data_IF_199371358356
#
_entry.id   IF_199371358356
#
_cell.length_a   1.000
_cell.length_b   1.000
_cell.length_c   1.000
_cell.angle_alpha   90.00
_cell.angle_beta   90.00
_cell.angle_gamma   90.00
#
_symmetry.space_group_name_H-M   'P 1'
#
loop_
_entity.id
_entity.type
_entity.pdbx_description
1 polymer ?
#
# COMPACT_ATOMS: atom_id res chain seq x y z
N UNK A 1 19.92 -18.32 5.91
CA UNK A 1 18.44 -18.65 5.71
C UNK A 1 18.10 -17.28 4.48
N UNK A 2 17.69 -17.65 3.40
CA UNK A 2 17.29 -17.46 2.83
C UNK A 2 16.25 -16.32 2.72
N UNK A 3 16.12 -15.20 2.44
CA UNK A 3 15.02 -14.50 2.29
C UNK A 3 13.69 -14.87 2.01
N UNK A 4 13.58 -15.54 0.86
CA UNK A 4 12.57 -16.58 0.32
C UNK A 4 12.51 -17.97 0.84
N UNK A 5 13.42 -18.71 1.52
CA UNK A 5 13.48 -19.83 2.49
C UNK A 5 12.56 -18.99 3.61
N UNK A 6 12.62 -18.11 4.29
CA UNK A 6 11.86 -17.77 5.11
C UNK A 6 10.39 -17.38 5.45
N UNK A 7 10.39 -16.49 4.00
CA UNK A 7 8.91 -16.66 3.17
C UNK A 7 8.51 -17.33 2.97
N UNK A 8 8.41 -19.26 2.76
CA UNK A 8 8.14 -20.36 2.39
C UNK A 8 7.97 -20.68 3.74
N UNK A 9 9.01 -20.84 4.80
CA UNK A 9 8.36 -21.55 5.81
C UNK A 9 6.72 -20.69 6.67
N UNK A 10 6.93 -19.16 6.63
CA UNK A 10 5.70 -18.66 7.41
C UNK A 10 4.25 -18.59 6.20
N UNK A 11 4.23 -19.41 5.35
CA UNK A 11 3.45 -19.95 4.41
C UNK A 11 3.26 -18.86 3.20
N UNK A 12 4.01 -17.91 3.21
CA UNK A 12 3.85 -16.86 2.07
C UNK A 12 4.39 -17.73 0.68
N UNK A 13 3.24 -17.98 0.02
CA UNK A 13 3.46 -18.18 -1.68
C UNK A 13 4.05 -16.62 -2.63
N UNK A 14 4.90 -16.98 -3.21
CA UNK A 14 5.64 -16.23 -3.74
C UNK A 14 4.51 -15.86 -5.11
N UNK A 15 4.14 -14.93 -5.23
CA UNK A 15 2.94 -14.32 -6.38
C UNK A 15 3.78 -13.38 -7.43
N UNK A 16 4.77 -15.02 -8.19
CA UNK A 16 5.42 -15.15 -9.24
C UNK A 16 4.60 -15.41 -10.13
N UNK A 17 3.96 -15.12 -10.82
CA UNK A 17 3.20 -15.71 -11.98
C UNK A 17 4.16 -15.69 -13.44
N UNK A 18 3.54 -16.84 -13.64
CA UNK A 18 4.13 -16.60 -15.47
C UNK A 18 3.67 -15.14 -16.14
N UNK A 19 4.28 -14.59 -17.44
CA UNK A 19 3.99 -13.51 -17.84
C UNK A 19 2.80 -12.73 -18.25
N UNK A 20 2.90 -11.88 -17.12
CA UNK A 20 1.53 -11.20 -17.23
C UNK A 20 0.54 -11.48 -15.87
N UNK A 21 0.69 -12.10 -14.52
CA UNK A 21 -0.30 -12.52 -13.66
C UNK A 21 0.45 -11.69 -12.53
N UNK A 22 1.61 -11.12 -12.84
CA UNK A 22 1.84 -9.99 -11.68
C UNK A 22 1.07 -8.80 -10.93
N UNK A 23 -0.31 -9.19 -10.80
CA UNK A 23 -1.02 -7.83 -10.05
C UNK A 23 -0.58 -7.71 -9.09
N UNK A 24 0.01 -8.32 -8.09
CA UNK A 24 0.87 -7.55 -6.70
C UNK A 24 2.13 -6.58 -7.45
N UNK A 25 3.01 -6.71 -8.44
CA UNK A 25 3.82 -6.31 -8.86
C UNK A 25 3.08 -4.77 -8.95
N UNK A 26 1.72 -4.90 -10.06
CA UNK A 26 1.27 -3.93 -10.31
C UNK A 26 0.47 -3.14 -9.09
N UNK A 27 0.24 -3.51 -8.37
CA UNK A 27 -0.38 -2.82 -7.41
C UNK A 27 1.12 -2.10 -6.80
N UNK A 28 2.25 -2.97 -6.30
CA UNK A 28 2.95 -2.06 -5.91
C UNK A 28 3.35 -0.99 -6.73
N UNK A 29 4.02 -1.02 -8.21
CA UNK A 29 4.45 -0.20 -8.84
C UNK A 29 3.53 1.11 -9.15
N UNK A 30 2.14 0.85 -8.63
CA UNK A 30 1.04 1.45 -8.53
C UNK A 30 1.56 2.76 -7.24
N UNK A 31 1.17 1.56 -6.25
CA UNK A 31 1.19 2.42 -4.57
C UNK A 31 3.12 3.38 -4.58
N UNK A 32 4.18 3.04 -5.22
CA UNK A 32 5.13 3.64 -5.54
C UNK A 32 5.23 4.82 -5.83
N UNK A 33 4.56 4.69 -7.25
CA UNK A 33 4.13 5.63 -8.10
C UNK A 33 3.41 7.09 -7.48
N UNK A 34 2.76 6.66 -6.95
CA UNK A 34 1.61 7.57 -5.90
C UNK A 34 2.31 8.14 -4.80
N UNK A 35 3.46 7.45 -4.03
CA UNK A 35 4.65 7.68 -2.81
C UNK A 35 4.92 8.83 -3.80
N UNK A 36 5.54 8.68 -4.52
CA UNK A 36 6.59 9.78 -5.17
C UNK A 36 6.00 10.44 -5.36
N UNK A 37 4.46 11.03 -6.01
CA UNK A 37 4.15 11.65 -6.59
C UNK A 37 3.66 12.62 -5.40
N UNK A 38 2.98 11.77 -4.46
CA UNK A 38 2.31 13.11 -3.63
C UNK A 38 2.94 13.21 -2.33
N UNK A 39 4.31 11.85 -2.05
CA UNK A 39 5.29 12.42 -0.64
C UNK A 39 6.53 12.96 -0.95
N UNK A 40 6.84 12.57 -2.34
CA UNK A 40 8.29 12.76 -2.80
C UNK A 40 8.51 13.88 -3.64
N UNK A 41 7.78 14.15 -4.22
CA UNK A 41 7.45 15.28 -5.57
C UNK A 41 7.28 16.59 -4.72
N UNK A 42 8.21 17.35 -5.61
CA UNK A 42 8.80 19.19 -5.13
C UNK A 42 7.12 19.58 -4.88
N UNK A 43 6.99 20.53 -4.00
CA UNK A 43 5.66 21.04 -3.36
C UNK A 43 4.71 19.92 -2.63
N UNK A 44 5.14 19.05 -2.17
CA UNK A 44 4.49 18.24 -1.97
C UNK A 44 4.07 18.84 -0.47
N UNK A 45 3.00 18.42 0.72
CA UNK A 45 2.73 19.30 1.71
C UNK A 45 3.22 18.13 2.57
N UNK A 46 3.72 17.05 2.64
CA UNK A 46 4.66 16.12 3.54
C UNK A 46 6.23 16.91 3.49
N UNK A 47 6.88 17.61 2.46
CA UNK A 47 7.99 18.34 2.64
C UNK A 47 7.81 19.45 3.08
N UNK A 48 9.08 19.52 3.85
CA UNK A 48 9.35 20.73 3.98
C UNK A 48 10.86 21.47 3.66
N UNK A 49 11.21 21.00 2.72
CA UNK A 49 12.30 21.04 1.97
C UNK A 49 12.64 20.36 1.00
N UNK A 50 13.90 20.31 0.35
CA UNK A 50 14.68 19.54 -0.22
C UNK A 50 14.91 18.39 0.41
N UNK A 51 14.70 16.99 -0.18
CA UNK A 51 15.37 15.75 0.25
C UNK A 51 16.44 15.41 -0.01
N UNK A 52 17.23 15.49 0.69
CA UNK A 52 18.92 15.11 0.29
C UNK A 52 19.43 14.04 0.82
N UNK A 53 18.83 13.64 2.03
CA UNK A 53 19.48 12.23 2.94
C UNK A 53 18.27 11.43 3.25
N UNK A 54 18.57 10.29 3.23
CA UNK A 54 17.99 9.29 3.80
C UNK A 54 16.91 9.70 4.98
N UNK A 55 17.67 10.11 5.88
CA UNK A 55 16.65 11.03 7.06
C UNK A 55 15.72 11.75 6.43
N UNK A 56 15.79 12.41 5.67
CA UNK A 56 14.78 13.45 5.07
C UNK A 56 13.23 12.61 4.41
N UNK A 57 13.97 11.53 4.09
CA UNK A 57 12.91 10.21 3.29
C UNK A 57 12.35 9.97 4.74
N UNK A 58 13.02 9.12 5.93
CA UNK A 58 12.16 8.73 6.80
C UNK A 58 11.58 9.44 7.27
N UNK A 59 11.52 11.00 7.43
CA UNK A 59 10.73 11.74 8.48
C UNK A 59 9.48 12.24 7.63
N UNK A 60 9.38 12.40 6.44
CA UNK A 60 8.15 12.73 5.54
C UNK A 60 7.50 11.01 5.43
N UNK A 61 8.09 10.05 5.38
CA UNK A 61 7.13 8.88 4.77
C UNK A 61 6.28 8.24 5.73
N UNK A 62 6.18 8.41 7.44
CA UNK A 62 4.79 7.75 8.15
C UNK A 62 4.39 8.80 8.35
N UNK A 63 3.91 10.29 8.14
CA UNK A 63 3.02 11.08 7.75
C UNK A 63 2.22 10.56 6.40
N UNK A 64 2.55 10.57 5.44
CA UNK A 64 2.23 9.72 4.10
C UNK A 64 1.45 8.79 4.35
N UNK A 65 2.17 7.60 5.05
CA UNK A 65 1.46 6.38 5.08
C UNK A 65 0.23 6.45 6.08
N UNK A 66 0.60 7.04 7.09
CA UNK A 66 -0.43 7.43 8.09
C UNK A 66 -1.94 8.54 6.90
N UNK A 67 -1.44 9.33 6.29
CA UNK A 67 -2.35 9.91 5.84
C UNK A 67 -2.88 8.95 4.66
N UNK A 68 -2.76 8.46 4.09
CA UNK A 68 -2.85 7.59 3.15
C UNK A 68 -3.59 6.46 3.37
N UNK A 69 -3.27 5.95 4.20
CA UNK A 69 -4.38 4.47 5.37
C UNK A 69 -5.60 5.48 6.04
N UNK A 70 -6.16 6.64 6.92
CA UNK A 70 -6.69 6.98 7.39
C UNK A 70 -7.39 7.99 6.61
N UNK A 71 -6.76 8.91 5.83
CA UNK A 71 -7.50 9.96 5.20
C UNK A 71 -8.06 9.98 3.88
N UNK A 72 -6.74 9.61 3.20
CA UNK A 72 -7.11 9.47 1.62
C UNK A 72 -8.59 9.07 1.00
N UNK A 73 -9.37 9.44 0.48
CA UNK A 73 -10.40 9.23 -0.13
C UNK A 73 -10.11 7.92 -1.52
N UNK A 74 -10.72 7.31 -1.72
CA UNK A 74 -10.77 6.14 -2.48
C UNK A 74 -11.89 6.12 -3.59
N UNK A 75 -12.14 6.25 -4.58
CA UNK A 75 -13.38 6.31 -5.31
C UNK A 75 -13.90 4.55 -5.58
N UNK A 76 -12.61 4.24 -5.52
CA UNK A 76 -12.91 2.11 -5.62
C UNK A 76 -13.51 1.84 -4.40
N UNK A 77 -13.31 2.42 -3.35
CA UNK A 77 -13.65 1.89 -2.03
C UNK A 77 -14.68 3.04 -1.58
N UNK A 78 -15.60 3.79 -2.59
CA UNK A 78 -16.90 4.70 -2.21
C UNK A 78 -16.22 5.45 -1.13
N UNK A 79 -15.36 6.29 -1.67
CA UNK A 79 -14.86 7.58 -1.22
C UNK A 79 -14.59 7.28 0.44
N UNK A 80 -13.90 6.50 0.56
CA UNK A 80 -13.56 5.93 2.15
C UNK A 80 -11.64 5.92 2.30
N UNK A 81 -11.32 6.23 3.23
CA UNK A 81 -9.83 5.42 3.58
C UNK A 81 -9.60 4.27 3.53
N UNK A 82 -8.45 3.65 2.80
CA UNK A 82 -8.35 2.08 2.92
C UNK A 82 -8.51 1.49 4.32
N UNK A 83 -8.18 2.20 5.49
CA UNK A 83 -7.91 1.54 6.78
C UNK A 83 -9.71 0.69 6.81
N UNK A 84 -10.53 1.96 6.74
CA UNK A 84 -11.80 1.53 6.62
C UNK A 84 -12.42 0.62 5.73
N UNK A 85 -11.96 0.61 4.46
CA UNK A 85 -12.50 -0.78 3.24
C UNK A 85 -11.48 -1.70 4.09
N UNK A 86 -10.43 -1.76 4.97
CA UNK A 86 -10.30 -3.05 4.92
C UNK A 86 -10.46 -3.66 6.36
N UNK A 87 -10.61 -3.09 6.86
CA UNK A 87 -11.85 -3.26 8.50
C UNK A 87 -13.12 -3.64 7.82
N UNK A 88 -13.67 -3.32 7.06
CA UNK A 88 -15.26 -3.60 6.92
C UNK A 88 -15.06 -5.41 5.76
N UNK A 89 -13.82 -5.09 5.08
CA UNK A 89 -13.58 -6.19 4.11
C UNK A 89 -13.64 -8.02 5.20
N UNK A 90 -12.49 -7.63 6.34
CA UNK A 90 -12.30 -8.51 7.42
C UNK A 90 -13.51 -8.44 8.12
N UNK A 91 -14.82 -7.79 8.37
CA UNK A 91 -15.70 -7.63 9.40
C UNK A 91 -16.76 -8.50 8.56
N UNK A 92 -16.58 -8.33 6.95
CA UNK A 92 -17.34 -9.98 6.26
C UNK A 92 -16.65 -10.88 6.16
N UNK A 93 -15.53 -10.93 5.84
CA UNK A 93 -15.13 -12.29 6.03
C UNK A 93 -14.84 -13.19 7.35
N UNK A 94 -15.59 -12.46 8.29
CA UNK A 94 -15.54 -13.25 9.66
C UNK A 94 -16.95 -13.47 9.82
N UNK A 95 -17.85 -12.86 9.20
CA UNK A 95 -19.38 -13.05 9.15
C UNK A 95 -19.49 -13.95 8.32
N UNK A 96 -18.58 -14.64 7.39
CA UNK A 96 -18.62 -15.75 6.29
C UNK A 96 -20.08 -15.55 4.79
N UNK A 97 -19.84 -13.86 5.09
CA UNK A 97 -20.38 -13.79 3.73
C UNK A 97 -19.85 -13.63 2.20
N UNK A 98 -20.49 -14.05 1.46
CA UNK A 98 -19.68 -13.99 0.29
C UNK A 98 -18.78 -13.09 -0.20
N UNK A 99 -17.92 -12.93 -0.50
CA UNK A 99 -16.91 -11.82 -1.15
C UNK A 99 -17.60 -11.50 -2.62
N UNK A 100 -18.39 -10.41 -2.36
CA UNK A 100 -18.49 -9.96 -3.89
C UNK A 100 -17.80 -9.17 -4.47
N UNK A 101 -16.96 -10.07 -5.29
CA UNK A 101 -15.50 -9.50 -6.41
C UNK A 101 -16.17 -8.06 -6.77
N UNK A 102 -15.79 -6.94 -6.63
CA UNK A 102 -16.20 -5.59 -7.35
C UNK A 102 -15.58 -5.59 -8.89
#
# INVERSE_FOLDING_TARGET
MHFTETLMLEGLVPSVGTVGDALDNALAETAIGLYKTECVREGSRFRTGPIRTLADLENITPAWVHWYNTTRLMHRFGRRPPAEAEAEYYARLQAGDPLSRP
#
